data_IF_968687344731
#
_entry.id   IF_968687344731
#
_cell.length_a   1.000
_cell.length_b   1.000
_cell.length_c   1.000
_cell.angle_alpha   90.00
_cell.angle_beta   90.00
_cell.angle_gamma   90.00
#
_symmetry.space_group_name_H-M   'P 1'
#
loop_
_entity.id
_entity.type
_entity.pdbx_description
1 polymer ?
#
# COMPACT_ATOMS: atom_id res chain seq x y z
N UNK A 1 8.15 -43.31 -17.13
CA UNK A 1 7.46 -43.23 -16.03
C UNK A 1 6.49 -44.18 -15.45
N UNK A 2 5.98 -44.85 -14.33
CA UNK A 2 5.08 -45.34 -14.24
C UNK A 2 4.16 -44.77 -13.24
N UNK A 3 2.92 -45.15 -13.29
CA UNK A 3 1.62 -44.16 -12.89
C UNK A 3 0.77 -43.38 -13.61
N UNK A 4 -0.43 -43.15 -13.10
CA UNK A 4 -1.29 -41.88 -13.95
C UNK A 4 -0.59 -41.00 -14.53
N UNK A 5 0.07 -40.27 -13.82
CA UNK A 5 1.22 -39.04 -14.44
C UNK A 5 1.87 -39.15 -15.71
N UNK A 6 1.83 -40.79 -15.76
CA UNK A 6 3.32 -41.17 -16.86
C UNK A 6 2.73 -40.55 -18.46
N UNK A 7 2.14 -40.89 -19.05
CA UNK A 7 1.73 -40.05 -20.34
C UNK A 7 1.90 -38.45 -20.13
N UNK A 8 1.04 -37.59 -18.92
CA UNK A 8 1.31 -35.99 -19.29
C UNK A 8 2.45 -35.80 -18.66
N UNK A 9 3.76 -36.48 -17.97
CA UNK A 9 4.99 -36.10 -17.65
C UNK A 9 5.75 -35.94 -19.43
N UNK A 10 5.61 -36.99 -19.60
CA UNK A 10 6.31 -37.32 -21.29
C UNK A 10 6.14 -36.80 -22.44
N UNK A 11 4.58 -35.63 -22.35
CA UNK A 11 3.87 -35.19 -22.42
C UNK A 11 4.34 -33.68 -22.37
N UNK A 12 4.44 -33.16 -21.15
CA UNK A 12 5.37 -31.99 -20.74
C UNK A 12 6.97 -31.99 -21.14
N UNK A 13 7.79 -32.85 -21.06
CA UNK A 13 9.14 -32.84 -21.18
C UNK A 13 9.25 -32.73 -22.79
N UNK A 14 7.84 -33.25 -23.68
CA UNK A 14 8.41 -32.85 -25.24
C UNK A 14 8.25 -31.53 -25.54
N UNK A 15 7.33 -30.86 -24.43
CA UNK A 15 7.18 -29.64 -24.87
C UNK A 15 8.38 -28.69 -25.25
N UNK A 16 8.02 -27.70 -25.91
CA UNK A 16 9.36 -26.62 -26.04
C UNK A 16 9.81 -25.35 -24.74
N UNK A 17 10.62 -25.57 -24.36
CA UNK A 17 10.82 -24.59 -23.41
C UNK A 17 10.22 -23.06 -23.04
N UNK A 18 9.49 -22.58 -24.45
CA UNK A 18 8.57 -21.24 -24.15
C UNK A 18 6.71 -22.04 -23.97
N UNK A 19 6.28 -22.93 -24.20
CA UNK A 19 5.26 -23.80 -24.09
C UNK A 19 5.11 -24.52 -22.27
N UNK A 20 6.29 -25.02 -22.33
CA UNK A 20 6.62 -25.11 -20.92
C UNK A 20 5.93 -23.71 -19.76
N UNK A 21 6.87 -22.90 -19.93
CA UNK A 21 6.69 -22.12 -19.57
C UNK A 21 5.10 -20.94 -19.27
N UNK A 22 4.64 -21.39 -20.93
CA UNK A 22 2.89 -20.95 -21.15
C UNK A 22 2.23 -21.97 -20.03
N UNK A 23 2.48 -23.24 -19.99
CA UNK A 23 1.50 -24.27 -19.38
C UNK A 23 1.84 -24.36 -17.91
N UNK A 24 3.00 -23.63 -17.36
CA UNK A 24 3.02 -22.91 -15.82
C UNK A 24 2.56 -22.12 -15.41
N UNK A 25 2.17 -20.66 -16.35
CA UNK A 25 1.40 -19.72 -16.25
C UNK A 25 0.24 -20.33 -16.48
N UNK A 26 -0.71 -20.76 -17.19
CA UNK A 26 -1.94 -21.21 -17.03
C UNK A 26 -2.11 -22.01 -15.75
N UNK A 27 -1.41 -23.06 -15.34
CA UNK A 27 -1.51 -23.71 -14.28
C UNK A 27 -1.50 -22.77 -13.59
N UNK A 28 -1.03 -22.13 -12.72
CA UNK A 28 -0.54 -20.63 -12.09
C UNK A 28 -1.67 -19.88 -12.02
N UNK A 29 -2.47 -19.57 -13.29
CA UNK A 29 -3.65 -19.01 -13.20
C UNK A 29 -4.73 -19.50 -13.00
N UNK A 30 -5.08 -20.53 -12.89
CA UNK A 30 -6.33 -21.76 -12.18
C UNK A 30 -6.45 -21.39 -10.66
N UNK A 31 -7.16 -20.69 -10.09
CA UNK A 31 -7.22 -20.89 -8.84
C UNK A 31 -6.25 -19.88 -7.86
N UNK A 32 -5.89 -18.54 -8.82
CA UNK A 32 -5.39 -17.98 -7.96
C UNK A 32 -6.40 -17.06 -6.85
N UNK A 33 -6.21 -16.65 -5.36
CA UNK A 33 -7.08 -15.37 -5.45
C UNK A 33 -7.10 -14.52 -5.80
N UNK A 34 -8.43 -14.15 -6.08
CA UNK A 34 -8.80 -12.81 -6.82
C UNK A 34 -8.49 -11.87 -6.12
N UNK A 35 -7.62 -11.08 -6.80
CA UNK A 35 -6.42 -9.70 -6.36
C UNK A 35 -5.27 -10.34 -5.54
N UNK A 36 -5.02 -11.35 -5.55
CA UNK A 36 -3.77 -11.95 -5.39
C UNK A 36 -2.91 -12.13 -6.33
N UNK A 37 -2.00 -10.69 -6.78
CA UNK A 37 -1.64 -10.21 -7.75
C UNK A 37 0.07 -11.13 -7.52
N UNK A 38 0.45 -10.77 -6.63
CA UNK A 38 1.90 -11.26 -5.94
C UNK A 38 1.86 -13.01 -5.90
N UNK A 39 0.67 -13.77 -6.12
CA UNK A 39 0.90 -15.14 -5.71
C UNK A 39 1.23 -15.47 -4.52
N UNK A 40 1.10 -14.46 -2.85
CA UNK A 40 1.69 -15.11 -1.57
C UNK A 40 0.06 -15.68 -0.69
N UNK A 41 -0.90 -15.93 -1.44
CA UNK A 41 -2.11 -16.21 -1.18
C UNK A 41 -3.01 -14.74 -0.18
N UNK A 42 -2.53 -13.61 -0.10
CA UNK A 42 -2.88 -12.92 1.04
C UNK A 42 -3.21 -11.43 -0.09
N UNK A 43 -4.12 -10.81 0.29
CA UNK A 43 -5.03 -9.56 -0.62
C UNK A 43 -4.71 -8.67 0.19
N UNK A 44 -3.38 -7.83 0.16
CA UNK A 44 -2.82 -7.32 1.29
C UNK A 44 -2.17 -5.87 0.15
N UNK A 45 -1.86 -4.85 0.92
CA UNK A 45 -1.09 -3.67 0.68
C UNK A 45 -0.56 -3.76 -1.42
N UNK A 46 -0.05 -4.66 -0.72
CA UNK A 46 0.90 -5.29 -1.89
C UNK A 46 0.23 -5.12 -3.16
N UNK A 47 -1.19 -6.59 -3.42
CA UNK A 47 -1.67 -6.12 -3.63
C UNK A 47 -2.89 -4.95 -4.61
N UNK A 48 -2.82 -3.64 -3.20
CA UNK A 48 -3.41 -2.76 -3.35
C UNK A 48 -2.95 -1.80 -4.51
N UNK A 49 -1.71 -1.61 -4.18
CA UNK A 49 -0.44 -0.31 -5.16
C UNK A 49 -0.94 -1.39 -6.38
N UNK A 50 -0.68 -2.77 -6.79
CA UNK A 50 -1.05 -3.29 -8.12
C UNK A 50 -2.58 -2.75 -8.68
N UNK A 51 -3.29 -3.37 -8.01
CA UNK A 51 -4.49 -2.84 -8.73
C UNK A 51 -4.56 -1.37 -8.94
N UNK A 52 -4.17 -0.52 -7.64
CA UNK A 52 -3.92 0.67 -7.91
C UNK A 52 -3.57 1.36 -9.29
N UNK A 53 -2.41 0.42 -9.73
CA UNK A 53 -1.84 0.87 -10.92
C UNK A 53 -2.11 0.21 -12.25
N UNK A 54 -3.12 -0.81 -12.27
CA UNK A 54 -4.21 -1.44 -13.23
C UNK A 54 -5.31 -0.48 -13.64
N UNK A 55 -5.83 0.33 -12.64
CA UNK A 55 -6.95 1.05 -12.50
C UNK A 55 -7.08 2.22 -14.06
N UNK A 56 -8.53 1.70 -14.72
CA UNK A 56 -8.59 2.22 -15.91
C UNK A 56 -8.11 1.22 -17.00
N UNK A 57 -6.99 0.26 -16.80
CA UNK A 57 -7.02 -0.46 -18.35
C UNK A 57 -7.93 -1.31 -18.32
N UNK A 58 -7.84 -1.45 -19.60
CA UNK A 58 -8.91 -2.89 -19.96
C UNK A 58 -8.13 -4.09 -20.04
N UNK A 59 -9.37 -4.66 -19.48
CA UNK A 59 -9.09 -6.18 -19.18
C UNK A 59 -9.25 -7.70 -20.00
N UNK A 60 -8.45 -8.23 -20.45
CA UNK A 60 -8.91 -9.59 -20.92
C UNK A 60 -8.43 -10.83 -20.11
N UNK A 61 -9.23 -11.76 -20.30
CA UNK A 61 -8.58 -12.91 -19.48
C UNK A 61 -7.09 -13.45 -20.12
N UNK A 62 -6.48 -12.84 -20.94
CA UNK A 62 -5.07 -13.11 -21.38
C UNK A 62 -3.84 -11.99 -20.61
N UNK A 63 -4.62 -11.37 -20.05
CA UNK A 63 -3.64 -10.07 -19.42
C UNK A 63 -3.75 -10.42 -18.31
N UNK A 64 -2.12 -9.92 -17.33
CA UNK A 64 -1.65 -10.03 -15.90
C UNK A 64 -2.89 -9.73 -15.32
N UNK A 65 -3.12 -8.36 -15.73
CA UNK A 65 -4.55 -7.46 -14.31
C UNK A 65 -5.61 -8.32 -14.71
N UNK A 66 -5.87 -9.28 -15.55
CA UNK A 66 -7.02 -9.92 -15.61
C UNK A 66 -7.59 -10.74 -13.98
N UNK A 67 -6.53 -10.44 -13.30
CA UNK A 67 -7.43 -10.86 -11.51
C UNK A 67 -7.99 -9.74 -10.61
N UNK A 68 -7.70 -8.58 -11.45
CA UNK A 68 -8.48 -7.45 -11.06
C UNK A 68 -9.99 -6.75 -11.59
N UNK A 69 -10.20 -7.36 -12.80
CA UNK A 69 -11.56 -6.99 -13.22
C UNK A 69 -12.42 -8.54 -12.74
N UNK A 70 -13.06 -8.61 -11.64
CA UNK A 70 -13.92 -9.28 -11.10
C UNK A 70 -15.17 -9.36 -11.66
N UNK A 71 -16.17 -8.56 -12.49
CA UNK A 71 -17.17 -8.23 -13.15
C UNK A 71 -17.09 -9.10 -14.22
N UNK A 72 -15.77 -9.25 -14.82
CA UNK A 72 -16.04 -9.49 -16.08
C UNK A 72 -16.41 -8.14 -17.07
N UNK A 73 -16.84 -7.17 -16.91
CA UNK A 73 -17.19 -6.08 -18.12
C UNK A 73 -15.93 -5.77 -19.18
N UNK A 74 -14.59 -6.02 -18.66
CA UNK A 74 -13.73 -6.24 -19.78
C UNK A 74 -12.18 -4.27 -19.13
N UNK A 75 -13.03 -3.70 -17.96
CA UNK A 75 -12.22 -2.49 -17.20
C UNK A 75 -12.03 -2.77 -15.88
N UNK A 76 -10.85 -2.41 -15.46
CA UNK A 76 -10.32 -2.22 -14.04
C UNK A 76 -11.47 -0.95 -13.33
N UNK A 77 -12.30 -1.15 -12.78
CA UNK A 77 -12.82 -0.07 -12.33
C UNK A 77 -13.11 0.18 -10.86
N UNK A 78 -13.85 1.18 -10.89
CA UNK A 78 -14.04 1.12 -9.23
C UNK A 78 -15.20 0.16 -8.70
N UNK A 79 -16.07 -0.39 -9.56
CA UNK A 79 -16.88 -1.54 -9.54
C UNK A 79 -16.16 -2.56 -8.91
N UNK A 80 -14.79 -3.15 -9.57
CA UNK A 80 -14.02 -4.10 -9.16
C UNK A 80 -13.58 -3.65 -7.71
N UNK A 81 -12.79 -2.49 -7.64
CA UNK A 81 -12.70 -2.39 -6.28
C UNK A 81 -13.49 -2.13 -4.81
N UNK A 82 -15.18 -2.59 -5.11
CA UNK A 82 -15.83 -2.66 -4.34
C UNK A 82 -15.94 -4.27 -3.82
N UNK A 83 -15.28 -4.99 -5.00
CA UNK A 83 -14.87 -6.40 -4.05
C UNK A 83 -13.89 -6.43 -3.81
N UNK A 84 -12.91 -6.00 -4.25
CA UNK A 84 -11.24 -5.67 -3.41
C UNK A 84 -11.04 -5.42 -2.12
N UNK A 85 -11.92 -4.44 -1.68
CA UNK A 85 -12.73 -3.73 -0.71
C UNK A 85 -13.00 -4.91 0.44
N UNK A 86 -14.12 -6.44 -0.27
CA UNK A 86 -14.33 -7.28 0.29
C UNK A 86 -13.59 -8.23 0.60
N UNK A 87 -12.55 -8.25 -0.09
CA UNK A 87 -11.35 -9.94 0.00
C UNK A 87 -10.36 -8.89 0.82
N UNK A 88 -9.60 -7.80 0.71
CA UNK A 88 -8.53 -7.50 1.33
C UNK A 88 -8.74 -7.53 3.21
N UNK A 89 -7.28 -8.19 3.53
CA UNK A 89 -6.96 -8.54 4.33
C UNK A 89 -6.47 -8.02 5.98
N UNK A 90 -5.80 -6.63 4.98
CA UNK A 90 -5.33 -5.75 5.95
C UNK A 90 -6.24 -4.45 6.71
N UNK A 91 -5.94 -3.12 7.90
CA UNK A 91 -6.53 -2.80 8.24
C UNK A 91 -6.65 -1.61 7.39
N UNK A 92 -8.40 -1.11 6.92
CA UNK A 92 -8.73 -0.33 6.22
C UNK A 92 -9.93 0.78 7.10
N UNK A 93 -9.72 1.79 7.78
CA UNK A 93 -9.91 2.38 8.52
C UNK A 93 -10.57 3.67 7.98
N UNK A 94 -10.72 4.71 8.46
CA UNK A 94 -11.23 6.31 8.14
C UNK A 94 -10.82 7.54 9.11
N UNK A 95 -9.53 7.20 8.80
CA UNK A 95 -8.57 8.20 9.97
C UNK A 95 -8.90 9.79 9.90
N UNK A 96 -9.23 10.49 8.32
CA UNK A 96 -9.45 11.67 8.69
C UNK A 96 -10.83 11.95 8.34
N UNK A 97 -11.92 11.11 9.24
CA UNK A 97 -13.04 11.38 9.52
C UNK A 97 -14.38 11.50 8.27
N UNK A 98 -13.76 11.67 7.47
CA UNK A 98 -14.85 11.80 6.32
C UNK A 98 -15.71 11.13 5.70
N UNK A 99 -15.86 9.99 6.47
CA UNK A 99 -17.11 8.99 5.81
C UNK A 99 -16.41 7.66 4.88
N UNK A 100 -15.59 7.71 4.42
CA UNK A 100 -14.72 7.03 3.32
C UNK A 100 -14.00 6.48 3.44
N UNK A 101 -13.25 5.06 3.76
CA UNK A 101 -12.54 4.34 4.21
C UNK A 101 -11.20 4.74 3.26
N UNK A 102 -9.69 4.41 4.17
CA UNK A 102 -8.70 5.09 3.62
C UNK A 102 -8.41 4.89 2.33
N UNK A 103 -8.41 3.39 2.40
CA UNK A 103 -7.82 2.89 0.47
C UNK A 103 -8.86 3.68 -0.22
N UNK A 104 -9.91 3.48 0.18
CA UNK A 104 -10.98 4.54 -1.42
C UNK A 104 -10.36 5.86 -1.78
N UNK A 105 -9.75 6.65 -0.24
CA UNK A 105 -9.77 8.18 -0.17
C UNK A 105 -8.13 8.06 -1.08
N UNK A 106 -7.15 7.00 -0.80
CA UNK A 106 -5.83 6.71 -1.54
C UNK A 106 -6.04 5.68 -3.09
N UNK A 107 -7.01 4.99 -3.47
CA UNK A 107 -7.24 4.83 -5.10
C UNK A 107 -7.80 6.34 -5.47
N UNK A 108 -9.21 6.88 -5.09
CA UNK A 108 -8.87 8.26 -5.86
C UNK A 108 -8.57 9.37 -5.76
N UNK A 109 -7.36 9.67 -5.13
CA UNK A 109 -6.29 10.26 -5.05
C UNK A 109 -6.75 11.75 -3.97
N UNK A 110 -8.04 11.51 -3.05
CA UNK A 110 -7.74 12.51 -1.83
C UNK A 110 -7.24 12.65 -0.94
N UNK A 111 -6.57 11.78 -0.68
CA UNK A 111 -5.35 11.34 -0.14
C UNK A 111 -3.95 11.11 -0.98
N UNK A 112 -3.01 11.29 0.53
CA UNK A 112 -1.58 10.98 -0.84
C UNK A 112 -1.29 9.70 0.87
N UNK A 113 -0.52 9.06 -0.04
CA UNK A 113 0.07 7.80 1.11
C UNK A 113 2.01 7.56 0.37
N UNK A 114 2.74 8.32 0.86
CA UNK A 114 3.75 8.75 0.54
C UNK A 114 4.88 7.66 0.42
N UNK A 115 4.44 6.74 1.43
CA UNK A 115 5.40 5.80 2.02
C UNK A 115 5.06 4.31 1.22
N UNK A 116 3.94 4.41 0.83
CA UNK A 116 2.87 2.83 0.16
C UNK A 116 2.51 1.93 1.50
N UNK A 117 2.11 2.46 2.43
CA UNK A 117 2.03 2.05 3.55
C UNK A 117 0.29 1.29 3.60
N UNK A 118 -0.07 2.07 2.85
CA UNK A 118 -1.82 1.91 2.89
C UNK A 118 -2.80 2.38 3.74
N UNK A 119 -1.91 3.57 4.85
CA UNK A 119 -2.76 4.98 5.28
C UNK A 119 -2.07 5.99 4.49
N UNK A 120 -3.31 6.86 4.60
CA UNK A 120 -3.08 8.50 4.15
C UNK A 120 -2.17 9.05 5.48
N UNK A 121 -0.97 9.30 4.77
CA UNK A 121 0.07 10.27 5.43
C UNK A 121 -0.36 11.31 6.18
N UNK A 122 -1.88 12.11 5.82
CA UNK A 122 -2.32 12.77 6.85
C UNK A 122 -2.89 12.11 8.28
N UNK A 123 -3.25 10.99 8.38
CA UNK A 123 -3.46 9.84 9.30
C UNK A 123 -2.06 9.88 10.03
N UNK A 124 -0.66 9.94 9.90
CA UNK A 124 0.21 10.10 10.89
C UNK A 124 0.56 11.32 11.42
N UNK A 125 0.62 11.15 13.14
CA UNK A 125 0.75 12.50 12.79
C UNK A 125 2.34 12.80 12.99
N UNK A 126 2.10 14.07 13.02
CA UNK A 126 3.54 14.59 13.07
C UNK A 126 4.15 15.68 13.85
N UNK A 127 4.19 15.46 15.07
CA UNK A 127 4.04 15.96 16.07
C UNK A 127 5.22 17.30 16.12
N UNK A 128 6.24 16.63 15.58
CA UNK A 128 7.82 16.99 15.06
C UNK A 128 7.45 18.70 13.74
N UNK A 129 7.10 18.40 13.25
CA UNK A 129 6.50 19.56 12.26
C UNK A 129 6.06 20.04 12.15
N UNK A 130 6.88 21.47 12.85
CA UNK A 130 6.24 22.66 13.46
C UNK A 130 6.22 23.92 12.30
N UNK A 131 6.81 23.38 10.71
CA UNK A 131 6.39 24.79 10.12
C UNK A 131 5.31 23.68 9.18
N UNK A 132 4.68 22.98 9.21
CA UNK A 132 3.22 22.21 8.46
C UNK A 132 3.77 21.90 7.13
N UNK A 133 5.53 21.87 6.52
CA UNK A 133 5.47 21.43 4.96
C UNK A 133 5.99 19.66 5.10
N UNK A 134 5.50 18.86 6.15
CA UNK A 134 5.25 17.18 5.86
C UNK A 134 7.27 16.86 6.09
N UNK A 135 8.03 17.99 6.22
CA UNK A 135 9.47 17.79 6.66
C UNK A 135 10.04 17.58 7.73
N UNK A 136 10.21 16.98 8.76
CA UNK A 136 11.41 17.56 10.33
C UNK A 136 12.93 17.37 9.97
N UNK A 137 12.83 19.06 9.96
CA UNK A 137 13.91 19.40 9.28
C UNK A 137 15.05 20.42 9.85
N UNK A 138 15.83 21.37 9.65
CA UNK A 138 16.63 22.21 10.20
C UNK A 138 15.64 23.48 10.62
N UNK A 139 14.62 23.40 9.32
CA UNK A 139 13.74 24.52 10.06
C UNK A 139 12.87 24.28 11.53
N UNK A 140 12.13 23.26 11.42
CA UNK A 140 11.81 23.03 13.02
C UNK A 140 12.65 22.72 13.61
N UNK A 141 13.88 22.43 13.79
CA UNK A 141 14.87 22.46 14.60
C UNK A 141 15.05 23.87 15.02
N UNK A 142 15.06 24.90 14.13
CA UNK A 142 15.11 26.10 14.60
C UNK A 142 13.98 27.09 15.11
N UNK A 143 12.76 26.26 14.90
CA UNK A 143 11.60 26.35 15.82
C UNK A 143 11.65 26.10 17.48
N UNK A 144 11.78 24.82 16.79
CA UNK A 144 12.55 24.17 18.79
C UNK A 144 13.31 25.05 19.25
N UNK A 145 14.55 25.42 18.71
CA UNK A 145 15.32 26.38 19.27
C UNK A 145 15.39 27.67 19.74
N UNK A 146 14.31 27.90 19.28
CA UNK A 146 14.16 29.42 19.35
C UNK A 146 12.95 29.54 20.63
N UNK A 147 12.37 28.29 21.09
CA UNK A 147 11.10 28.17 22.28
C UNK A 147 12.36 27.53 23.20
N UNK A 148 13.69 27.43 23.34
CA UNK A 148 14.25 26.55 24.18
C UNK A 148 13.83 27.15 25.57
N UNK A 149 13.81 26.10 27.01
CA UNK A 149 12.77 26.30 28.03
C UNK A 149 11.84 26.85 28.16
N UNK A 150 10.79 27.47 26.99
CA UNK A 150 9.78 27.84 27.57
C UNK A 150 8.73 26.49 27.55
N UNK A 151 7.70 26.98 28.42
CA UNK A 151 6.64 25.97 28.64
C UNK A 151 5.33 26.56 28.16
N UNK A 152 4.59 24.97 27.64
CA UNK A 152 2.97 25.05 27.15
C UNK A 152 2.99 25.70 25.46
N UNK A 153 4.05 25.55 24.83
CA UNK A 153 4.26 25.67 23.43
C UNK A 153 4.16 24.55 22.46
N UNK A 154 3.79 24.31 21.40
CA UNK A 154 3.76 23.05 20.88
C UNK A 154 5.08 22.59 20.50
N UNK A 155 5.91 23.28 20.87
CA UNK A 155 7.79 22.25 20.46
C UNK A 155 7.71 21.66 21.70
N UNK A 156 6.68 21.60 23.00
CA UNK A 156 7.01 20.15 23.84
C UNK A 156 6.35 19.26 23.68
N UNK A 157 7.28 18.19 23.00
CA UNK A 157 6.90 17.80 22.62
C UNK A 157 6.78 15.88 23.27
N UNK A 158 7.06 16.04 24.65
CA UNK A 158 7.23 14.89 25.36
C UNK A 158 5.93 15.48 26.88
N UNK A 159 5.81 16.34 26.65
CA UNK A 159 4.74 17.78 27.52
C UNK A 159 5.71 17.50 29.11
N UNK A 160 6.53 17.76 28.93
CA UNK A 160 6.98 17.60 30.37
C UNK A 160 6.95 19.01 31.33
N UNK A 161 6.64 20.14 30.47
CA UNK A 161 6.46 21.45 30.66
C UNK A 161 7.64 22.58 30.29
N UNK A 162 8.59 21.81 29.87
CA UNK A 162 9.74 22.97 29.34
C UNK A 162 10.64 22.13 27.83
N UNK A 163 10.86 23.01 27.20
CA UNK A 163 11.18 22.73 25.50
C UNK A 163 12.89 22.62 25.92
N UNK A 164 13.38 21.16 25.55
CA UNK A 164 14.76 21.24 26.65
C UNK A 164 14.62 19.86 25.46
N UNK A 165 16.32 18.96 26.28
CA UNK A 165 17.09 18.26 25.44
C UNK A 165 15.87 16.88 25.07
N UNK A 166 15.26 16.65 25.79
CA UNK A 166 14.20 15.43 25.63
C UNK A 166 13.56 16.09 24.53
N UNK A 167 12.75 16.88 24.50
CA UNK A 167 12.10 17.45 22.62
C UNK A 167 13.58 17.27 21.93
N UNK A 168 14.31 17.72 22.11
CA UNK A 168 15.59 18.10 20.34
C UNK A 168 15.61 16.47 20.22
N UNK A 169 15.36 15.50 21.46
CA UNK A 169 15.56 14.20 21.25
C UNK A 169 14.59 12.90 20.23
N UNK A 170 13.78 13.74 20.22
CA UNK A 170 12.08 13.42 20.22
C UNK A 170 12.10 13.94 18.35
N UNK A 171 12.95 15.31 18.07
CA UNK A 171 12.22 15.67 16.74
C UNK A 171 13.45 15.02 16.32
N UNK A 172 14.83 14.87 16.34
CA UNK A 172 16.18 14.05 16.16
C UNK A 172 15.54 12.73 15.62
N UNK A 173 14.86 11.98 16.44
CA UNK A 173 13.93 10.67 15.94
C UNK A 173 13.30 10.72 15.22
N UNK A 174 12.75 11.70 14.50
CA UNK A 174 11.87 12.14 13.84
C UNK A 174 12.40 13.33 12.76
N UNK A 175 13.61 13.38 12.28
CA UNK A 175 14.50 13.64 11.42
C UNK A 175 13.85 13.14 9.90
N UNK A 176 13.48 13.80 8.94
CA UNK A 176 12.95 13.48 7.02
C UNK A 176 12.03 14.10 7.15
N UNK A 177 11.61 13.16 6.15
CA UNK A 177 10.38 13.41 5.87
C UNK A 177 9.11 12.04 6.38
N UNK A 178 8.15 13.24 7.16
CA UNK A 178 7.16 12.83 7.42
C UNK A 178 5.96 12.09 6.31
N UNK A 179 5.45 10.47 6.99
CA UNK A 179 4.47 10.23 5.75
C UNK A 179 3.36 11.48 5.62
#
# INVERSE_FOLDING_TARGET
PYGEGAGSADAFAQLSEGDKVLLVSFLNSLGRVEFDDNGDGHVNIIDFIAFKAALGSSSTPNTPNAVHDINQDGIISIADFAYFMQAYEGENGDCNGNGVADLMDLLTGTSVDADLNGLPDECVPCPADFTGDRLVSGADLGVLLGTWGQSDVPTDLNADGNVGGADLGLLLGAWGPCP
#
